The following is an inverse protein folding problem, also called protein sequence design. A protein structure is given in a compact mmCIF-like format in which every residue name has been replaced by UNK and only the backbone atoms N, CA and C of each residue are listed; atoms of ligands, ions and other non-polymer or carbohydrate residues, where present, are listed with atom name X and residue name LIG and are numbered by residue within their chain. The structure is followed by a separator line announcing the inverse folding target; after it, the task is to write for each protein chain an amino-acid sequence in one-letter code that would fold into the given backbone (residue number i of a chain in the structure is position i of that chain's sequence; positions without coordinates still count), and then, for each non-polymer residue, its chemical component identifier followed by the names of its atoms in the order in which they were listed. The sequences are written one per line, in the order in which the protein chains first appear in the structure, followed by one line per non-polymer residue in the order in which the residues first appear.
data_IF_753872092008
#
_entry.id   IF_753872092008
#
_cell.length_a   1.000
_cell.length_b   1.000
_cell.length_c   1.000
_cell.angle_alpha   90.00
_cell.angle_beta   90.00
_cell.angle_gamma   90.00
#
_symmetry.space_group_name_H-M   'P 1'
#
loop_
_entity.id
_entity.type
_entity.pdbx_description
1 polymer ?
#
# COMPACT_ATOMS: atom_id res chain seq x y z
N UNK A 1 -1.72 5.07 -30.90
CA UNK A 1 -2.11 4.13 -29.28
C UNK A 1 -1.42 4.90 -28.44
N UNK A 2 -2.21 5.30 -27.41
CA UNK A 2 -1.81 5.96 -26.56
C UNK A 2 -2.84 5.70 -24.94
N UNK A 3 -1.78 4.47 -24.90
CA UNK A 3 -2.89 4.52 -23.64
C UNK A 3 -2.04 5.07 -22.09
N UNK A 4 -2.41 6.43 -22.15
CA UNK A 4 -1.75 7.47 -21.10
C UNK A 4 -2.42 7.96 -20.02
N UNK A 5 -2.79 7.02 -18.39
CA UNK A 5 -2.91 7.06 -17.51
C UNK A 5 -2.72 6.01 -16.86
N UNK A 6 -2.19 5.52 -16.46
CA UNK A 6 -1.55 4.66 -15.25
C UNK A 6 -0.47 5.55 -14.52
N UNK A 7 -0.70 6.83 -14.25
CA UNK A 7 -0.07 7.75 -13.13
C UNK A 7 -0.36 7.22 -11.61
N UNK A 8 -0.53 6.35 -11.20
CA UNK A 8 -0.64 5.81 -9.65
C UNK A 8 0.74 5.77 -8.99
N UNK A 9 0.92 5.67 -8.06
CA UNK A 9 2.16 5.23 -7.23
C UNK A 9 2.56 3.56 -7.54
N UNK A 10 1.93 3.21 -8.35
CA UNK A 10 2.44 1.70 -8.86
C UNK A 10 2.76 2.00 -10.14
N UNK A 11 3.73 1.18 -10.45
CA UNK A 11 4.36 1.35 -12.00
C UNK A 11 3.23 -0.09 -12.79
N UNK A 12 3.60 0.35 -13.93
CA UNK A 12 2.96 -0.73 -15.20
C UNK A 12 3.39 -2.71 -14.80
N UNK A 13 4.68 -2.33 -14.29
CA UNK A 13 5.22 -3.78 -14.12
C UNK A 13 4.44 -4.24 -12.57
N UNK A 14 4.44 -3.50 -11.68
CA UNK A 14 3.80 -3.91 -10.30
C UNK A 14 2.08 -3.84 -10.34
N UNK A 15 1.71 -3.49 -11.27
CA UNK A 15 0.00 -3.69 -11.40
C UNK A 15 -0.14 -5.19 -12.33
N UNK A 16 0.62 -5.47 -13.32
CA UNK A 16 0.83 -6.87 -13.58
C UNK A 16 1.34 -7.88 -13.34
N UNK A 17 1.95 -8.15 -12.02
CA UNK A 17 2.65 -9.01 -10.80
C UNK A 17 1.15 -9.06 -10.47
N UNK A 18 0.53 -8.14 -9.99
CA UNK A 18 -0.39 -7.99 -8.85
C UNK A 18 -2.24 -9.21 -9.92
N UNK A 19 -2.25 -8.39 -10.94
CA UNK A 19 -3.18 -8.96 -11.92
C UNK A 19 -2.85 -10.51 -12.47
N UNK A 20 -1.36 -10.80 -12.17
CA UNK A 20 -0.50 -12.09 -12.39
C UNK A 20 -0.99 -13.11 -11.01
N UNK A 21 -1.38 -12.58 -10.11
CA UNK A 21 -2.06 -13.72 -9.46
C UNK A 21 -2.88 -14.25 -9.36
N UNK A 22 -3.34 -15.58 -8.64
CA UNK A 22 -4.32 -16.66 -8.60
C UNK A 22 -5.12 -16.23 -7.25
N UNK A 23 -5.11 -14.98 -6.93
CA UNK A 23 -5.83 -14.79 -5.42
C UNK A 23 -7.41 -13.85 -6.49
N UNK A 24 -8.44 -14.12 -5.63
CA UNK A 24 -9.58 -14.19 -5.93
C UNK A 24 -10.06 -12.53 -5.70
N UNK A 25 -10.70 -11.96 -6.90
CA UNK A 25 -10.66 -10.50 -6.84
C UNK A 25 -10.73 -9.63 -6.33
N UNK A 26 -11.48 -9.78 -4.54
CA UNK A 26 -11.41 -9.25 -3.63
C UNK A 26 -10.08 -9.38 -2.91
N UNK A 27 -9.49 -9.88 -2.85
CA UNK A 27 -8.05 -10.02 -2.74
C UNK A 27 -7.03 -9.20 -3.43
N UNK A 28 -7.45 -9.70 -4.67
CA UNK A 28 -6.41 -8.68 -5.78
C UNK A 28 -6.85 -7.41 -5.56
N UNK A 29 -7.51 -6.99 -5.44
CA UNK A 29 -8.21 -5.06 -4.83
C UNK A 29 -7.70 -4.68 -3.43
N UNK A 30 -7.72 -6.09 -2.54
CA UNK A 30 -7.33 -5.11 -1.37
C UNK A 30 -5.35 -5.46 -1.36
N UNK A 31 -5.00 -5.96 -2.49
CA UNK A 31 -3.62 -6.28 -2.52
C UNK A 31 -3.26 -4.83 -3.19
N UNK A 32 -3.60 -4.68 -4.48
CA UNK A 32 -3.74 -3.50 -4.86
C UNK A 32 -3.65 -2.05 -4.29
N UNK A 33 -4.76 -1.78 -2.90
CA UNK A 33 -4.55 -0.94 -1.98
C UNK A 33 -3.69 -0.63 -1.26
N UNK A 34 -3.36 -1.60 -1.04
CA UNK A 34 -1.92 -2.17 0.33
C UNK A 34 -1.05 -1.78 -0.72
N UNK A 35 -0.74 -2.04 -1.68
CA UNK A 35 0.48 -1.84 -2.77
C UNK A 35 0.59 -0.07 -2.87
N UNK A 36 -0.24 0.05 -3.08
CA UNK A 36 -0.76 1.55 -3.80
C UNK A 36 -0.22 2.65 -2.58
N UNK A 37 -0.62 2.27 -1.13
CA UNK A 37 -0.54 2.72 -0.02
C UNK A 37 1.15 2.75 0.30
N UNK A 38 1.84 1.85 0.43
CA UNK A 38 3.07 1.14 0.50
C UNK A 38 4.08 2.01 0.14
N UNK A 39 3.54 2.42 -1.87
CA UNK A 39 4.44 2.95 -2.37
C UNK A 39 3.98 4.75 -2.58
N UNK A 40 2.94 5.38 -1.76
CA UNK A 40 2.91 6.47 -1.38
C UNK A 40 3.01 6.58 -0.38
N UNK A 41 3.50 6.00 0.60
CA UNK A 41 4.21 6.00 2.00
C UNK A 41 5.50 6.30 1.99
N UNK A 42 6.15 5.71 0.62
CA UNK A 42 7.29 5.59 0.82
C UNK A 42 7.97 6.59 -0.06
N UNK A 43 6.90 7.27 -1.15
CA UNK A 43 7.34 8.74 -1.61
C UNK A 43 6.89 9.70 -0.14
N UNK A 44 6.20 9.84 0.41
CA UNK A 44 6.13 10.83 1.41
C UNK A 44 7.57 10.83 2.40
N UNK A 45 8.18 9.56 2.99
CA UNK A 45 9.09 9.08 3.19
C UNK A 45 10.73 9.31 2.78
N UNK A 46 10.75 9.85 1.69
CA UNK A 46 11.66 9.90 0.84
C UNK A 46 12.40 11.30 0.97
N UNK A 47 14.07 11.03 1.31
CA UNK A 47 14.82 10.05 0.46
C UNK A 47 14.92 8.79 1.69
N UNK A 48 14.36 8.22 2.60
CA UNK A 48 14.80 7.45 3.74
C UNK A 48 14.26 6.01 3.13
N UNK A 49 15.14 4.88 2.96
CA UNK A 49 14.39 3.76 1.95
C UNK A 49 14.06 2.59 2.79
N UNK A 50 14.49 2.71 4.51
CA UNK A 50 14.26 2.15 5.60
C UNK A 50 14.06 2.65 6.69
N UNK A 51 13.14 1.73 7.78
CA UNK A 51 12.67 2.10 8.64
C UNK A 51 11.33 2.42 9.21
N UNK A 52 11.19 3.61 9.87
CA UNK A 52 9.73 3.15 10.10
C UNK A 52 8.88 4.03 8.78
N UNK A 53 7.37 4.04 8.73
CA UNK A 53 6.62 4.34 8.01
C UNK A 53 6.41 6.00 8.53
N UNK A 54 6.19 6.99 7.66
CA UNK A 54 6.11 8.48 7.77
C UNK A 54 5.14 8.89 9.11
N UNK A 55 5.52 9.72 9.84
CA UNK A 55 4.35 9.80 10.47
C UNK A 55 3.37 10.54 10.48
N UNK A 56 2.09 10.63 11.23
CA UNK A 56 1.08 11.35 11.00
C UNK A 56 0.73 12.87 10.16
N UNK A 57 2.05 13.29 11.30
CA UNK A 57 2.90 14.71 10.92
C UNK A 57 3.06 15.07 9.34
N UNK A 58 4.05 13.87 8.82
CA UNK A 58 4.61 13.71 7.99
C UNK A 58 3.48 13.63 6.64
N UNK A 59 2.41 12.55 6.89
CA UNK A 59 1.42 12.83 6.26
C UNK A 59 0.50 13.63 5.66
N UNK A 60 0.19 14.28 7.01
CA UNK A 60 -0.57 15.68 7.00
C UNK A 60 0.01 16.85 6.25
N UNK A 61 1.38 17.08 6.12
CA UNK A 61 2.17 18.37 5.60
C UNK A 61 2.31 17.84 3.91
N UNK A 62 2.47 16.60 3.51
CA UNK A 62 1.98 16.01 2.07
C UNK A 62 1.05 16.09 1.67
N UNK A 63 0.12 16.23 2.48
CA UNK A 63 -1.48 16.14 2.04
C UNK A 63 -1.47 17.50 1.39
N UNK A 64 -1.22 18.66 2.88
CA UNK A 64 -1.32 19.97 2.03
C UNK A 64 -0.12 20.73 0.93
N UNK A 65 0.22 19.42 0.36
CA UNK A 65 1.72 20.11 -0.72
C UNK A 65 0.71 19.32 -1.89
N UNK A 66 0.03 18.26 -1.37
CA UNK A 66 -0.83 17.91 -3.04
C UNK A 66 -2.06 18.90 -3.09
N UNK A 67 -2.17 19.02 -5.06
CA UNK A 67 -2.80 19.88 -5.39
C UNK A 67 -4.40 19.72 -4.95
N UNK A 68 -4.40 18.17 -5.40
CA UNK A 68 -5.78 17.41 -5.31
C UNK A 68 -6.36 17.40 -4.06
N UNK A 69 -5.63 17.19 -3.01
CA UNK A 69 -5.76 16.92 -1.52
C UNK A 69 -6.39 18.29 -0.76
N UNK A 70 -5.46 19.39 -1.09
CA UNK A 70 -5.07 20.46 -0.26
C UNK A 70 -6.49 21.29 0.55
N UNK A 71 -7.78 21.44 -0.45
CA UNK A 71 -8.77 21.96 -0.69
C UNK A 71 -10.15 21.43 0.61
N UNK A 72 -9.76 20.07 0.26
CA UNK A 72 -10.66 18.90 0.70
C UNK A 72 -10.01 18.32 2.66
N UNK A 73 -10.68 18.94 3.60
CA UNK A 73 -10.76 18.68 4.43
C UNK A 73 -11.16 17.06 5.06
N UNK A 74 -11.99 16.70 4.29
CA UNK A 74 -12.72 15.54 5.00
C UNK A 74 -11.99 14.36 3.86
N UNK A 75 -11.51 14.45 2.54
CA UNK A 75 -11.14 13.50 2.05
C UNK A 75 -9.93 13.43 2.55
N UNK A 76 -8.84 14.44 3.35
CA UNK A 76 -7.29 14.18 4.05
C UNK A 76 -7.95 13.79 5.05
N UNK A 77 -9.11 13.86 6.19
CA UNK A 77 -9.10 12.82 7.03
C UNK A 77 -9.42 11.44 7.00
N UNK A 78 -10.25 11.01 5.98
CA UNK A 78 -10.09 9.31 5.49
C UNK A 78 -9.04 9.14 5.12
N UNK A 79 -8.49 9.97 3.87
CA UNK A 79 -6.92 9.51 3.56
C UNK A 79 -6.10 8.92 4.96
N UNK A 80 -5.79 9.69 6.00
CA UNK A 80 -5.34 9.26 7.37
C UNK A 80 -5.64 8.26 7.99
N UNK A 81 -6.77 8.32 8.23
CA UNK A 81 -7.41 7.01 8.73
C UNK A 81 -7.25 5.67 7.88
N UNK A 82 -7.42 5.73 6.30
CA UNK A 82 -6.65 4.42 5.82
C UNK A 82 -5.45 4.07 5.74
N UNK A 83 -4.51 5.40 6.15
CA UNK A 83 -2.85 5.13 5.96
C UNK A 83 -2.92 4.31 7.50
N UNK A 84 -3.86 4.73 8.71
CA UNK A 84 -3.06 4.32 9.87
C UNK A 84 -3.50 2.45 9.82
N UNK A 85 -4.77 2.44 9.36
CA UNK A 85 -4.86 1.02 8.94
C UNK A 85 -3.93 -0.11 8.04
N UNK A 86 -3.84 0.86 7.11
CA UNK A 86 -2.81 -0.03 6.49
C UNK A 86 -1.09 0.04 6.81
N UNK A 87 -1.10 1.15 7.98
CA UNK A 87 -0.02 1.34 8.42
C UNK A 87 0.45 0.34 9.22
N UNK A 88 -0.52 -0.20 10.31
CA UNK A 88 -0.52 -0.84 11.01
C UNK A 88 -0.53 -2.72 10.14
N UNK A 89 -0.92 -2.92 9.00
CA UNK A 89 -0.95 -3.86 8.14
C UNK A 89 0.42 -4.63 7.98
N UNK A 90 1.29 -2.90 7.18
CA UNK A 90 2.94 -3.25 7.28
C UNK A 90 3.58 -3.20 8.36
N UNK A 91 3.53 -2.68 9.29
CA UNK A 91 4.22 -2.73 10.24
C UNK A 91 3.93 -4.54 10.93
N UNK A 92 2.85 -5.11 11.24
CA UNK A 92 2.75 -6.22 11.35
C UNK A 92 3.13 -7.27 10.16
N UNK A 93 3.32 -6.81 9.01
CA UNK A 93 4.14 -7.72 7.69
C UNK A 93 5.69 -7.61 8.02
N UNK A 94 6.12 -6.68 8.22
CA UNK A 94 7.76 -6.00 8.76
C UNK A 94 7.94 -6.79 9.96
N UNK A 95 7.63 -6.76 10.89
CA UNK A 95 7.69 -7.87 11.88
C UNK A 95 7.98 -9.18 11.61
N UNK A 96 6.71 -9.68 10.86
CA UNK A 96 6.97 -11.46 10.33
C UNK A 96 7.84 -11.45 9.50
N UNK A 97 8.70 -10.66 8.38
CA UNK A 97 9.53 -10.91 7.74
C UNK A 97 10.82 -10.11 8.42
N UNK A 98 11.05 -9.92 9.45
CA UNK A 98 12.47 -9.32 10.21
C UNK A 98 12.79 -7.99 9.45
N UNK A 99 11.64 -7.24 8.56
CA UNK A 99 12.36 -6.09 7.96
C UNK A 99 11.76 -4.48 8.59
N UNK A 100 11.85 -3.88 7.90
CA UNK A 100 11.44 -2.28 8.36
C UNK A 100 10.29 -2.09 7.34
N UNK A 101 9.22 -1.24 7.75
CA UNK A 101 8.27 -1.18 6.39
C UNK A 101 8.12 -0.38 5.34
N UNK A 102 9.09 0.08 5.60
CA UNK A 102 9.59 1.04 4.68
C UNK A 102 10.56 0.19 3.42
N UNK A 103 10.98 -1.13 3.94
CA UNK A 103 11.89 -1.99 3.37
C UNK A 103 10.94 -2.89 2.84
N UNK A 104 9.50 -3.12 3.28
CA UNK A 104 8.56 -4.26 2.54
C UNK A 104 8.35 -4.17 0.94
N UNK A 105 8.50 -4.69 0.43
CA UNK A 105 8.43 -5.38 -1.43
C UNK A 105 7.26 -5.26 -2.01
N UNK A 106 6.33 -5.20 -3.04
CA UNK A 106 5.48 -5.94 -3.37
C UNK A 106 5.75 -7.44 -3.30
N UNK A 107 6.63 -8.11 -3.33
CA UNK A 107 6.66 -9.70 -3.36
C UNK A 107 6.35 -10.06 -1.73
N UNK A 108 6.90 -9.46 -1.15
CA UNK A 108 6.33 -9.57 0.76
C UNK A 108 4.62 -9.60 0.77
N UNK A 109 3.87 -8.71 0.18
CA UNK A 109 2.42 -8.19 -0.08
C UNK A 109 1.91 -9.38 -0.85
N UNK A 110 2.47 -9.85 -1.91
CA UNK A 110 1.77 -10.94 -2.70
C UNK A 110 1.99 -12.35 -2.07
N UNK A 111 3.19 -12.89 -1.32
CA UNK A 111 3.21 -13.74 -0.43
C UNK A 111 2.11 -13.82 0.92
N UNK A 112 2.15 -12.47 1.56
CA UNK A 112 1.11 -12.37 2.48
C UNK A 112 -0.55 -12.56 2.17
N UNK A 113 -0.98 -11.94 0.84
CA UNK A 113 -2.51 -12.17 0.64
C UNK A 113 -2.41 -13.65 0.11
N UNK A 114 -1.46 -14.42 -0.59
CA UNK A 114 -1.81 -15.43 -0.57
C UNK A 114 -1.87 -16.30 0.05
N UNK A 115 -1.23 -16.00 0.75
CA UNK A 115 -1.02 -17.21 2.52
C UNK A 115 -2.49 -16.64 3.49
N UNK A 116 -2.59 -15.41 3.12
CA UNK A 116 -3.89 -15.26 3.90
C UNK A 116 -5.62 -15.74 3.59
N UNK A 117 -5.33 -15.49 1.41
CA UNK A 117 -6.06 -16.49 0.67
C UNK A 117 -6.54 -17.96 0.75
N UNK A 118 -5.16 -18.74 1.14
CA UNK A 118 -4.98 -20.00 1.66
C UNK A 118 -5.75 -20.34 2.87
N UNK A 119 -5.41 -19.19 4.05
CA UNK A 119 -6.06 -20.00 5.13
C UNK A 119 -7.52 -19.92 5.17
N UNK A 120 -8.32 -18.87 5.04
CA UNK A 120 -9.90 -18.31 4.32
C UNK A 120 -10.30 -19.67 3.49
N UNK A 121 -9.92 -20.13 2.75
CA UNK A 121 -10.22 -21.39 1.99
C UNK A 121 -9.98 -22.77 2.88
N UNK A 122 -9.17 -22.71 3.69
CA UNK A 122 -8.75 -24.10 4.75
C UNK A 122 -9.84 -23.73 5.83
N UNK A 123 -10.46 -22.33 6.24
CA UNK A 123 -11.04 -22.35 7.40
C UNK A 123 -12.85 -22.70 6.32
N UNK A 124 -13.11 -22.37 5.53
CA UNK A 124 -14.15 -22.90 4.55
C UNK A 124 -14.39 -24.60 4.41
N UNK A 125 -13.42 -25.35 4.17
CA UNK A 125 -13.66 -26.74 4.23
C UNK A 125 -13.92 -27.75 5.30
#
# INVERSE_FOLDING_TARGET
MESSTLNGPLTREEAERIEATLLPTLDRHHLRLQAHCLATLKSIAAPRRQGPLPSNEEIQVWCGEQPALRDDSEFQDELLRQFQVISNQLNTLADACGLTPLELTLEALIDKAEAASRRRLQEKS
#
